data_IF_423316298366
#
_entry.id   IF_423316298366
#
_cell.length_a   1.000
_cell.length_b   1.000
_cell.length_c   1.000
_cell.angle_alpha   90.00
_cell.angle_beta   90.00
_cell.angle_gamma   90.00
#
_symmetry.space_group_name_H-M   'P 1'
#
loop_
_entity.id
_entity.type
_entity.pdbx_description
1 polymer ?
#
# COMPACT_ATOMS: atom_id res chain seq x y z
N UNK A 1 7.74 14.93 -0.32
CA UNK A 1 8.44 15.45 0.50
C UNK A 1 9.56 15.78 0.04
N UNK A 2 9.79 14.94 -1.20
CA UNK A 2 11.02 15.05 -1.96
C UNK A 2 11.68 16.79 -2.68
N UNK A 3 10.73 17.67 -2.81
CA UNK A 3 10.52 18.66 -3.35
C UNK A 3 9.94 18.61 -4.83
N UNK A 4 9.25 17.52 -5.08
CA UNK A 4 8.68 17.17 -6.94
C UNK A 4 7.03 16.94 -6.87
N UNK A 5 6.35 17.32 -7.39
CA UNK A 5 4.88 16.90 -7.55
C UNK A 5 4.54 15.90 -8.39
N UNK A 6 5.38 15.62 -9.23
CA UNK A 6 5.24 14.71 -10.15
C UNK A 6 6.84 14.20 -10.93
N UNK A 7 6.80 13.18 -11.25
CA UNK A 7 8.02 12.46 -12.16
C UNK A 7 7.82 11.91 -13.62
N UNK A 8 8.54 12.11 -14.46
CA UNK A 8 7.68 11.13 -15.36
C UNK A 8 9.20 10.43 -15.96
N UNK A 9 8.57 8.90 -16.18
CA UNK A 9 9.87 8.17 -16.56
C UNK A 9 10.41 7.20 -18.27
N UNK A 10 10.82 7.88 -18.77
CA UNK A 10 11.19 7.86 -20.19
C UNK A 10 11.82 7.13 -20.54
N UNK A 11 11.72 6.58 -22.25
CA UNK A 11 12.81 5.43 -22.04
C UNK A 11 12.79 4.03 -22.22
N UNK A 12 13.82 3.33 -22.01
CA UNK A 12 14.00 2.01 -21.49
C UNK A 12 15.46 1.48 -21.25
N UNK A 13 15.79 0.98 -20.36
CA UNK A 13 16.88 1.26 -19.60
C UNK A 13 17.37 -0.70 -20.70
N UNK A 14 18.70 -1.31 -20.58
CA UNK A 14 19.12 -2.38 -21.25
C UNK A 14 19.20 -3.19 -20.63
N UNK A 15 19.05 -3.02 -18.71
CA UNK A 15 19.04 -4.28 -17.67
C UNK A 15 18.13 -3.69 -16.89
N UNK A 16 17.75 -3.89 -15.52
CA UNK A 16 17.37 -3.71 -14.39
C UNK A 16 17.80 -2.60 -14.03
N UNK A 17 17.13 -1.22 -13.54
CA UNK A 17 17.74 -0.03 -13.05
C UNK A 17 16.78 -0.13 -11.81
N UNK A 18 17.41 0.69 -10.79
CA UNK A 18 16.74 1.64 -9.31
C UNK A 18 17.18 2.64 -9.74
N UNK A 19 16.31 4.04 -10.22
CA UNK A 19 15.90 5.16 -9.93
C UNK A 19 15.77 5.54 -8.44
N UNK A 20 16.85 5.95 -8.17
CA UNK A 20 17.09 6.63 -6.73
C UNK A 20 17.33 7.70 -6.53
N UNK A 21 16.41 8.85 -5.44
CA UNK A 21 16.14 10.09 -5.42
C UNK A 21 16.57 10.55 -3.47
N UNK A 22 17.55 10.70 -3.26
CA UNK A 22 17.59 11.67 -2.13
C UNK A 22 17.75 12.99 -2.17
N UNK A 23 16.27 13.34 -1.44
CA UNK A 23 16.04 14.55 -1.38
C UNK A 23 16.95 15.56 -0.85
N UNK A 24 17.51 14.43 0.28
CA UNK A 24 18.42 15.46 1.96
C UNK A 24 19.97 15.94 1.13
N UNK A 25 19.97 15.22 -0.04
CA UNK A 25 21.52 15.32 -0.81
C UNK A 25 21.17 16.13 -1.34
N UNK A 26 20.10 16.41 -2.58
CA UNK A 26 19.83 16.64 -4.00
C UNK A 26 20.15 15.88 -4.88
N UNK A 27 20.04 14.34 -4.78
CA UNK A 27 20.95 13.75 -5.50
C UNK A 27 19.84 12.59 -6.29
N UNK A 28 19.89 12.44 -7.94
CA UNK A 28 18.98 11.58 -8.49
C UNK A 28 20.11 10.68 -8.76
N UNK A 29 19.57 9.33 -9.54
CA UNK A 29 20.76 8.52 -10.18
C UNK A 29 20.03 7.30 -10.55
N UNK A 30 20.36 7.04 -11.39
CA UNK A 30 20.26 5.58 -12.07
C UNK A 30 21.07 4.27 -11.30
N UNK A 31 20.62 3.90 -10.96
CA UNK A 31 21.41 2.66 -10.41
C UNK A 31 21.04 1.05 -10.92
N UNK A 32 22.15 0.03 -11.10
CA UNK A 32 21.90 -1.00 -11.81
C UNK A 32 21.01 -1.68 -10.39
N UNK A 33 20.09 -2.24 -11.07
CA UNK A 33 19.61 -3.19 -10.10
C UNK A 33 20.58 -4.43 -10.48
N UNK A 34 20.99 -5.40 -9.28
CA UNK A 34 21.88 -6.54 -9.06
C UNK A 34 20.66 -7.66 -8.51
N UNK A 35 19.41 -7.20 -7.82
CA UNK A 35 18.50 -7.84 -7.17
C UNK A 35 17.84 -8.84 -8.22
N UNK A 36 18.06 -10.25 -7.60
CA UNK A 36 17.41 -11.12 -8.53
C UNK A 36 15.94 -11.89 -8.81
N UNK A 37 15.53 -11.63 -7.61
CA UNK A 37 13.99 -11.23 -6.79
C UNK A 37 13.41 -10.08 -6.79
N UNK A 38 12.93 -9.38 -8.05
CA UNK A 38 12.43 -8.14 -8.05
C UNK A 38 11.07 -8.18 -7.53
N UNK A 39 10.37 -9.19 -6.92
CA UNK A 39 8.87 -9.23 -6.36
C UNK A 39 8.84 -8.18 -5.23
N UNK A 40 7.61 -7.42 -5.74
CA UNK A 40 7.56 -6.39 -4.11
C UNK A 40 8.06 -6.77 -3.01
N UNK A 41 7.43 -7.58 -2.16
CA UNK A 41 7.70 -8.14 -1.04
C UNK A 41 8.59 -8.38 -0.61
N UNK A 42 9.42 -8.78 -1.31
CA UNK A 42 11.28 -8.91 -1.66
C UNK A 42 11.94 -7.27 -1.67
N UNK A 43 11.70 -6.97 -2.53
CA UNK A 43 12.48 -6.32 -3.37
C UNK A 43 12.22 -4.85 -2.43
N UNK A 44 11.22 -4.45 -1.87
CA UNK A 44 10.69 -3.20 -1.43
C UNK A 44 11.41 -3.36 0.04
N UNK A 45 11.55 -4.70 0.98
CA UNK A 45 12.74 -4.60 2.08
C UNK A 45 13.43 -4.46 2.17
N UNK A 46 14.04 -4.86 1.15
CA UNK A 46 15.29 -5.14 0.77
C UNK A 46 15.91 -3.51 0.59
N UNK A 47 15.32 -2.97 -0.02
CA UNK A 47 15.96 -1.89 -0.69
C UNK A 47 15.35 -0.84 0.45
N UNK A 48 14.19 -0.62 1.27
CA UNK A 48 14.10 0.12 2.42
C UNK A 48 15.27 0.25 3.29
N UNK A 49 15.95 -0.81 3.82
CA UNK A 49 17.20 -1.03 4.84
C UNK A 49 18.28 -0.29 4.25
N UNK A 50 18.04 -0.96 2.74
CA UNK A 50 19.49 -0.86 1.74
C UNK A 50 19.90 0.94 1.88
N UNK A 51 18.77 1.61 1.79
CA UNK A 51 18.83 3.20 1.50
C UNK A 51 18.60 3.97 2.43
N UNK A 52 18.04 3.28 4.11
CA UNK A 52 18.22 4.10 5.16
C UNK A 52 18.95 4.58 5.44
N UNK A 53 19.41 5.43 6.70
CA UNK A 53 20.58 5.69 7.68
C UNK A 53 21.33 4.68 8.16
N UNK A 54 19.94 4.07 8.37
CA UNK A 54 20.41 3.17 10.03
C UNK A 54 18.95 2.78 9.77
N UNK A 55 19.18 1.33 10.72
CA UNK A 55 18.29 0.76 11.32
C UNK A 55 17.35 1.53 12.40
N UNK A 56 17.04 2.42 12.71
CA UNK A 56 16.49 3.52 13.84
C UNK A 56 15.12 3.68 12.69
N UNK A 57 13.88 3.59 13.15
CA UNK A 57 12.33 3.38 12.79
C UNK A 57 12.79 4.74 11.87
N UNK A 58 12.67 5.87 12.63
CA UNK A 58 12.70 6.96 11.91
C UNK A 58 13.23 6.89 10.63
N UNK A 59 14.72 6.42 10.02
CA UNK A 59 15.46 6.02 9.11
C UNK A 59 14.73 5.30 7.92
N UNK A 60 14.10 4.30 8.70
CA UNK A 60 13.50 3.15 7.84
C UNK A 60 12.07 4.17 7.06
N UNK A 61 11.49 4.77 7.85
CA UNK A 61 10.01 5.16 7.53
C UNK A 61 10.30 6.64 6.53
N UNK A 62 11.90 7.06 6.35
CA UNK A 62 12.21 8.29 5.42
C UNK A 62 12.14 7.59 4.00
N UNK A 63 12.61 6.31 3.84
CA UNK A 63 12.16 5.76 2.21
C UNK A 63 10.88 4.67 2.19
N UNK A 64 10.73 5.59 0.89
CA UNK A 64 9.63 4.58 -0.02
C UNK A 64 10.05 4.06 -1.01
N UNK A 65 9.17 2.92 -1.60
CA UNK A 65 9.68 2.60 -3.42
C UNK A 65 8.23 2.27 -3.74
N UNK A 66 8.64 2.40 -5.15
CA UNK A 66 7.44 1.77 -5.97
C UNK A 66 8.21 1.34 -6.88
N UNK A 67 7.77 -0.36 -7.11
CA UNK A 67 8.23 -1.29 -7.63
C UNK A 67 6.93 -2.17 -8.45
N UNK A 68 7.26 -3.25 -9.37
CA UNK A 68 6.42 -4.22 -9.99
C UNK A 68 7.19 -5.57 -10.33
N UNK A 69 6.67 -6.79 -9.62
CA UNK A 69 7.14 -7.91 -9.61
C UNK A 69 7.16 -8.67 -10.82
N UNK A 70 7.57 -9.84 -10.83
CA UNK A 70 7.54 -10.91 -12.03
C UNK A 70 5.94 -10.80 -13.01
N UNK A 71 5.14 -10.69 -12.15
CA UNK A 71 3.53 -10.86 -12.40
C UNK A 71 3.56 -9.84 -13.73
N UNK A 72 4.12 -8.54 -13.21
CA UNK A 72 3.44 -7.14 -14.05
C UNK A 72 4.95 -7.43 -15.42
N UNK A 73 5.37 -8.70 -15.65
CA UNK A 73 6.18 -8.95 -16.47
C UNK A 73 5.22 -9.65 -17.78
N UNK A 74 4.89 -10.39 -17.05
CA UNK A 74 4.06 -11.58 -17.64
C UNK A 74 2.68 -11.19 -17.97
N UNK A 75 2.04 -10.51 -17.62
CA UNK A 75 0.37 -10.01 -17.84
C UNK A 75 0.78 -8.27 -18.12
N UNK A 76 -0.63 -8.15 -19.20
CA UNK A 76 -1.29 -6.73 -19.54
C UNK A 76 -1.77 -5.84 -18.60
N UNK A 77 -1.99 -6.54 -17.20
CA UNK A 77 -2.79 -6.06 -16.02
C UNK A 77 -1.53 -5.89 -15.04
N UNK A 78 -0.24 -5.43 -15.01
CA UNK A 78 0.44 -5.64 -14.02
C UNK A 78 0.39 -4.44 -13.36
N UNK A 79 0.65 -4.57 -11.86
CA UNK A 79 0.17 -3.64 -10.67
C UNK A 79 1.42 -2.62 -10.22
N UNK A 80 1.25 -1.66 -10.18
CA UNK A 80 2.18 -1.00 -9.46
C UNK A 80 2.35 -0.77 -7.86
N UNK A 81 3.02 -1.40 -6.90
CA UNK A 81 3.31 -1.22 -5.52
C UNK A 81 3.99 0.19 -4.82
N UNK A 82 3.54 0.22 -4.21
CA UNK A 82 3.57 1.86 -3.27
C UNK A 82 3.78 0.96 -2.01
N UNK A 83 5.64 1.47 -1.35
CA UNK A 83 5.69 0.84 -0.25
C UNK A 83 6.24 1.82 1.20
N UNK A 84 5.73 1.55 1.91
CA UNK A 84 5.67 2.45 3.78
C UNK A 84 6.24 1.22 4.55
N UNK A 85 7.11 2.12 5.68
CA UNK A 85 7.15 1.13 6.19
C UNK A 85 6.61 1.36 7.91
N UNK A 86 6.06 0.38 8.43
CA UNK A 86 5.21 0.58 9.63
C UNK A 86 5.69 0.49 11.08
N UNK A 87 5.84 1.36 11.47
CA UNK A 87 6.77 1.57 12.64
C UNK A 87 6.45 0.63 13.49
N UNK A 88 4.94 0.51 13.59
CA UNK A 88 4.76 0.00 14.85
C UNK A 88 4.50 -2.04 14.14
N UNK A 89 4.82 -2.24 13.29
CA UNK A 89 5.12 -3.47 12.96
C UNK A 89 6.50 -4.07 12.67
N UNK A 90 6.98 -2.77 12.83
CA UNK A 90 8.56 -2.72 12.06
C UNK A 90 8.56 -3.42 10.66
N UNK A 91 7.82 -3.90 10.31
CA UNK A 91 7.98 -3.92 8.34
C UNK A 91 7.35 -3.42 7.53
N UNK A 92 7.91 -3.52 6.38
CA UNK A 92 7.52 -3.02 5.31
C UNK A 92 5.78 -3.53 4.64
N UNK A 93 5.22 -2.07 4.56
CA UNK A 93 3.92 -2.41 3.64
C UNK A 93 3.70 -1.79 2.40
N UNK A 94 2.69 -2.50 1.82
CA UNK A 94 2.15 -1.95 0.43
C UNK A 94 0.90 -1.78 0.26
N UNK A 95 0.95 -0.51 -0.45
CA UNK A 95 -0.51 -0.17 -1.58
C UNK A 95 -0.04 -0.38 -2.85
N UNK A 96 -0.97 -0.10 -3.62
CA UNK A 96 -1.43 -0.42 -4.94
C UNK A 96 -2.09 0.29 -5.76
N UNK A 97 -1.36 0.47 -7.22
CA UNK A 97 -1.81 1.20 -8.46
C UNK A 97 -2.38 0.23 -8.90
N UNK A 98 -3.53 -0.77 -8.95
CA UNK A 98 -3.43 -1.80 -8.93
C UNK A 98 -4.21 -2.52 -10.67
N UNK A 99 -4.88 -0.99 -11.75
CA UNK A 99 -5.41 -1.26 -12.68
C UNK A 99 -4.64 -0.70 -13.80
N UNK A 100 -4.85 -0.88 -15.07
CA UNK A 100 -4.52 -0.14 -16.17
C UNK A 100 -2.67 -0.81 -16.50
N UNK A 101 -2.43 -1.60 -16.31
CA UNK A 101 -1.52 -2.40 -16.60
C UNK A 101 -0.02 -1.40 -16.00
N UNK A 102 0.01 -0.31 -15.25
CA UNK A 102 0.76 0.25 -15.47
C UNK A 102 2.24 -0.15 -14.46
N UNK A 103 1.95 -1.36 -13.85
CA UNK A 103 2.77 -1.86 -13.47
C UNK A 103 4.00 -3.05 -14.40
N UNK A 104 3.35 -3.01 -15.19
CA UNK A 104 3.88 -4.05 -17.21
C UNK A 104 4.58 -3.17 -17.32
N UNK A 105 4.11 -1.37 -18.20
CA UNK A 105 4.71 -0.49 -18.70
C UNK A 105 6.05 -0.37 -17.95
N UNK A 106 6.10 -0.22 -16.37
CA UNK A 106 7.13 0.05 -15.27
C UNK A 106 8.29 -1.09 -15.49
N UNK A 107 7.74 -2.51 -15.70
CA UNK A 107 8.97 -3.32 -16.39
C UNK A 107 9.31 -3.16 -17.50
N UNK A 108 8.51 -3.24 -18.58
CA UNK A 108 8.83 -3.20 -19.95
C UNK A 108 9.89 -2.38 -20.13
N UNK A 109 10.04 -0.77 -19.26
CA UNK A 109 11.04 -0.11 -19.14
C UNK A 109 12.30 -0.38 -18.26
N UNK A 110 12.50 -1.71 -17.91
CA UNK A 110 13.67 -2.31 -17.09
C UNK A 110 13.84 -1.81 -15.68
N UNK A 111 12.63 -1.20 -15.38
CA UNK A 111 12.72 -0.72 -14.02
C UNK A 111 12.29 -1.29 -12.75
N UNK A 112 13.50 -2.00 -12.19
CA UNK A 112 13.21 -2.61 -10.82
C UNK A 112 12.74 -2.08 -9.80
N UNK A 113 12.95 -0.38 -9.67
CA UNK A 113 12.09 0.13 -8.05
C UNK A 113 12.78 1.76 -8.61
N UNK A 114 12.01 2.50 -8.03
CA UNK A 114 12.00 4.10 -7.84
C UNK A 114 12.01 4.31 -6.33
N UNK A 115 13.10 4.53 -5.73
CA UNK A 115 13.69 4.67 -4.31
C UNK A 115 13.29 6.14 -4.65
N UNK A 116 13.15 6.42 -2.91
CA UNK A 116 12.78 7.77 -2.77
C UNK A 116 13.44 8.21 -1.10
N UNK A 117 14.25 8.64 -0.76
CA UNK A 117 14.43 9.06 0.28
C UNK A 117 14.27 10.73 1.09
N UNK A 118 13.32 10.84 2.16
CA UNK A 118 13.67 12.14 2.75
C UNK A 118 13.80 11.98 4.07
N UNK A 119 14.82 12.23 5.10
CA UNK A 119 14.51 12.87 6.10
C UNK A 119 14.20 13.74 7.30
N UNK A 120 13.29 14.44 6.54
CA UNK A 120 12.98 15.79 7.17
C UNK A 120 11.19 15.60 7.43
N UNK A 121 10.57 14.14 7.33
CA UNK A 121 9.54 13.92 7.93
C UNK A 121 8.43 14.62 7.27
N UNK A 122 7.43 14.37 7.75
CA UNK A 122 5.83 15.15 7.61
C UNK A 122 5.61 16.35 8.17
N UNK A 123 5.53 17.96 8.22
CA UNK A 123 5.01 18.73 8.59
C UNK A 123 4.23 19.64 7.99
N UNK A 124 3.55 20.02 8.61
CA UNK A 124 2.01 20.80 7.93
C UNK A 124 2.60 22.01 7.54
N UNK A 125 3.48 22.66 7.52
CA UNK A 125 4.46 23.88 7.12
C UNK A 125 5.29 23.32 6.11
N UNK A 126 5.98 22.20 5.50
CA UNK A 126 6.68 21.94 4.61
C UNK A 126 6.63 22.05 3.53
N UNK A 127 5.38 22.31 2.90
CA UNK A 127 4.71 22.80 1.33
C UNK A 127 4.61 24.14 1.67
N UNK A 128 4.29 25.31 2.21
CA UNK A 128 4.50 26.79 3.13
C UNK A 128 3.09 26.73 2.27
N UNK A 129 1.87 26.02 3.12
CA UNK A 129 0.74 26.70 2.91
C UNK A 129 0.32 27.81 2.87
N UNK A 130 -0.89 28.28 2.32
CA UNK A 130 -0.65 30.05 2.42
C UNK A 130 -1.74 30.85 3.61
N UNK A 131 -2.55 29.36 4.20
CA UNK A 131 -3.15 29.69 5.18
C UNK A 131 -3.08 28.32 5.80
N UNK A 132 -2.11 28.48 6.71
CA UNK A 132 -1.45 27.49 7.88
C UNK A 132 -3.03 27.27 8.62
N UNK A 133 -3.17 28.10 9.59
CA UNK A 133 -4.54 28.10 10.40
C UNK A 133 -5.62 27.39 9.86
N UNK A 134 -5.75 27.96 9.02
CA UNK A 134 -7.40 27.48 7.97
C UNK A 134 -7.04 25.64 7.51
N UNK A 135 -5.79 25.35 7.04
CA UNK A 135 -5.46 23.87 7.12
C UNK A 135 -5.53 23.09 8.54
N UNK A 136 -4.93 23.61 9.41
CA UNK A 136 -4.90 23.12 10.93
C UNK A 136 -7.02 22.61 11.33
N UNK A 137 -7.35 23.82 11.39
CA UNK A 137 -8.70 24.05 11.41
C UNK A 137 -9.73 22.71 10.54
N UNK A 138 -9.11 22.59 9.29
CA UNK A 138 -9.56 21.62 8.50
C UNK A 138 -9.45 20.46 8.38
N UNK A 139 -8.07 20.46 8.61
CA UNK A 139 -7.71 19.10 9.31
C UNK A 139 -8.43 18.56 10.83
N UNK A 140 -8.57 19.12 11.51
CA UNK A 140 -9.14 19.30 12.91
C UNK A 140 -10.91 18.70 12.81
N UNK A 141 -11.29 19.72 12.04
CA UNK A 141 -13.11 19.20 11.63
C UNK A 141 -12.93 17.70 11.00
N UNK A 142 -12.14 17.71 9.79
CA UNK A 142 -12.38 16.19 9.46
C UNK A 142 -11.87 15.16 10.98
N UNK A 143 -11.29 15.57 10.96
CA UNK A 143 -10.64 14.15 12.14
C UNK A 143 -11.65 14.12 13.28
N UNK A 144 -12.37 14.90 13.60
CA UNK A 144 -13.44 14.83 14.23
C UNK A 144 -15.19 14.53 13.30
N UNK A 145 -14.91 14.93 12.16
CA UNK A 145 -16.31 14.54 11.43
C UNK A 145 -15.57 12.67 11.04
N UNK A 146 -15.03 12.27 11.03
CA UNK A 146 -14.27 10.48 10.94
C UNK A 146 -14.77 9.86 11.66
N UNK A 147 -14.17 10.43 12.98
CA UNK A 147 -14.33 9.65 14.28
C UNK A 147 -15.62 9.27 14.83
N UNK A 148 -16.31 10.83 14.79
CA UNK A 148 -17.81 10.86 14.76
C UNK A 148 -18.30 9.45 13.75
N UNK A 149 -18.58 9.88 12.48
CA UNK A 149 -19.59 9.59 11.77
C UNK A 149 -19.06 7.84 10.80
N UNK A 150 -17.92 7.64 11.18
CA UNK A 150 -17.50 6.20 10.24
C UNK A 150 -17.95 5.19 10.90
N UNK A 151 -18.35 4.80 12.69
CA UNK A 151 -19.29 3.52 13.02
C UNK A 151 -20.43 3.36 12.70
N UNK A 152 -21.27 4.77 11.94
CA UNK A 152 -22.28 4.82 12.08
C UNK A 152 -22.53 4.85 10.27
N UNK A 153 -21.60 4.76 9.30
CA UNK A 153 -21.94 4.61 8.43
C UNK A 153 -21.19 3.54 7.84
N UNK A 154 -19.88 3.72 7.00
CA UNK A 154 -19.19 2.23 6.49
C UNK A 154 -18.09 1.61 7.62
N UNK A 155 -17.45 2.12 8.56
CA UNK A 155 -17.08 0.84 9.71
C UNK A 155 -15.48 1.06 9.25
N UNK A 156 -15.11 1.56 8.12
CA UNK A 156 -13.86 1.80 7.45
C UNK A 156 -12.83 1.90 8.23
N UNK A 157 -12.61 2.35 9.97
CA UNK A 157 -11.81 2.25 10.62
C UNK A 157 -11.51 1.11 11.43
N UNK A 158 -12.92 -0.11 11.36
CA UNK A 158 -12.23 -1.48 12.38
C UNK A 158 -12.69 -2.47 11.34
N UNK A 159 -12.99 -2.81 10.31
CA UNK A 159 -13.50 -3.62 9.50
C UNK A 159 -12.78 -2.95 7.60
N UNK A 160 -12.26 -1.92 7.58
CA UNK A 160 -11.68 -1.56 5.95
C UNK A 160 -13.39 -1.65 5.39
N UNK A 161 -12.52 -1.81 4.14
CA UNK A 161 -13.58 -1.74 2.83
C UNK A 161 -14.15 -3.13 2.76
N UNK A 162 -13.88 -3.88 3.67
CA UNK A 162 -14.82 -5.54 4.09
C UNK A 162 -15.87 -5.31 4.65
N UNK A 163 -16.34 -4.26 4.71
CA UNK A 163 -17.88 -3.60 5.51
C UNK A 163 -18.73 -4.00 4.24
N UNK A 164 -18.32 -3.51 2.88
CA UNK A 164 -18.98 -3.61 1.90
C UNK A 164 -19.45 -4.94 1.73
N UNK A 165 -18.81 -6.13 1.87
CA UNK A 165 -19.21 -7.35 1.32
C UNK A 165 -20.61 -7.89 1.64
N UNK A 166 -21.08 -7.17 3.24
CA UNK A 166 -21.96 -7.80 3.90
C UNK A 166 -23.73 -7.25 2.64
N UNK A 167 -23.64 -5.64 2.82
CA UNK A 167 -24.28 -4.78 1.99
C UNK A 167 -24.25 -5.61 0.70
N UNK A 168 -23.04 -5.88 0.04
CA UNK A 168 -23.20 -6.17 -1.41
C UNK A 168 -23.73 -7.33 -1.58
N UNK A 169 -23.65 -8.15 -0.91
CA UNK A 169 -24.34 -9.42 -0.86
C UNK A 169 -26.05 -9.55 -0.41
N UNK A 170 -26.52 -8.65 0.71
CA UNK A 170 -27.64 -8.26 1.31
C UNK A 170 -28.57 -7.96 0.08
N UNK A 171 -28.21 -7.43 -0.88
CA UNK A 171 -28.57 -6.33 -2.22
C UNK A 171 -28.60 -6.85 -3.38
N UNK A 172 -28.24 -8.10 -3.64
CA UNK A 172 -27.81 -8.86 -4.93
C UNK A 172 -26.99 -8.08 -5.68
N UNK A 173 -25.66 -7.25 -4.89
CA UNK A 173 -24.91 -7.00 -5.94
C UNK A 173 -23.47 -7.73 -6.13
N UNK A 174 -22.97 -8.58 -4.88
CA UNK A 174 -21.88 -9.38 -4.57
C UNK A 174 -22.10 -10.31 -6.22
N UNK A 175 -20.74 -9.61 -6.99
CA UNK A 175 -20.19 -10.62 -8.18
C UNK A 175 -20.13 -12.59 -7.92
N UNK A 176 -21.00 -12.99 -8.24
CA UNK A 176 -20.93 -14.64 -8.77
C UNK A 176 -21.07 -15.09 -9.22
N UNK A 177 -20.19 -15.92 -10.05
CA UNK A 177 -19.65 -17.04 -10.90
C UNK A 177 -19.73 -15.75 -12.17
N UNK A 178 -18.71 -15.49 -12.27
CA UNK A 178 -18.52 -13.96 -13.84
C UNK A 178 -20.12 -13.06 -13.24
N UNK A 179 -20.15 -12.66 -12.13
CA UNK A 179 -21.78 -11.57 -12.71
C UNK A 179 -22.63 -12.12 -12.78
N UNK A 180 -22.86 -13.45 -12.92
CA UNK A 180 -24.26 -14.35 -12.85
C UNK A 180 -25.23 -14.07 -12.48
N UNK A 181 -25.11 -14.02 -11.16
CA UNK A 181 -25.48 -14.29 -9.94
C UNK A 181 -25.39 -12.65 -8.18
N UNK A 182 -26.04 -12.52 -7.99
CA UNK A 182 -26.01 -11.07 -7.38
C UNK A 182 -25.46 -11.49 -5.86
N UNK A 183 -25.57 -12.65 -5.18
CA UNK A 183 -25.39 -13.39 -3.93
C UNK A 183 -25.24 -14.31 -3.76
N UNK A 184 -24.90 -15.21 -2.79
CA UNK A 184 -24.08 -16.81 -2.92
C UNK A 184 -24.16 -17.22 -1.34
N UNK A 185 -24.53 -18.15 -1.38
CA UNK A 185 -25.08 -19.09 0.28
C UNK A 185 -24.00 -18.99 0.85
N UNK A 186 -23.04 -19.33 0.27
CA UNK A 186 -21.55 -19.30 1.17
C UNK A 186 -21.16 -17.74 1.42
N UNK A 187 -21.43 -16.81 1.26
CA UNK A 187 -21.15 -15.48 1.33
C UNK A 187 -20.70 -15.34 2.75
N UNK A 188 -21.47 -15.87 3.98
CA UNK A 188 -21.02 -15.61 5.16
C UNK A 188 -19.88 -16.05 5.62
N UNK A 189 -19.00 -16.76 4.80
CA UNK A 189 -17.75 -17.33 5.28
C UNK A 189 -16.81 -16.55 4.98
N UNK A 190 -16.84 -15.45 4.04
CA UNK A 190 -16.06 -14.49 3.93
C UNK A 190 -16.62 -13.21 4.39
N UNK A 191 -17.47 -12.83 4.33
CA UNK A 191 -18.19 -11.80 5.32
C UNK A 191 -17.00 -11.01 6.51
N UNK A 192 -17.86 -9.81 6.07
CA UNK A 192 -16.85 -8.87 7.64
C UNK A 192 -16.56 -9.52 9.00
N UNK A 193 -17.80 -10.17 9.86
CA UNK A 193 -17.55 -10.92 10.87
C UNK A 193 -16.68 -11.86 10.94
N UNK A 194 -16.02 -12.56 9.94
CA UNK A 194 -14.78 -13.48 9.88
C UNK A 194 -13.42 -12.65 9.93
N UNK A 195 -13.49 -11.57 8.90
CA UNK A 195 -12.14 -10.54 8.76
C UNK A 195 -12.01 -10.01 10.05
N UNK A 196 -13.36 -9.42 10.43
CA UNK A 196 -13.26 -8.84 12.53
C UNK A 196 -12.37 -10.04 12.96
N UNK A 197 -12.24 -11.15 13.04
CA UNK A 197 -11.49 -11.89 13.81
C UNK A 197 -10.16 -12.35 13.48
N UNK A 198 -9.45 -11.64 12.34
CA UNK A 198 -8.17 -12.51 11.43
C UNK A 198 -7.80 -10.51 11.29
N UNK A 199 -8.46 -9.82 11.29
CA UNK A 199 -7.32 -8.42 10.96
C UNK A 199 -6.86 -8.01 12.48
N UNK A 200 -5.85 -7.31 12.52
CA UNK A 200 -5.11 -7.07 13.84
C UNK A 200 -5.74 -5.71 14.34
N UNK A 201 -6.25 -5.43 15.37
CA UNK A 201 -7.09 -4.58 15.94
C UNK A 201 -5.83 -3.68 17.27
N UNK A 202 -5.06 -4.12 17.24
CA UNK A 202 -3.81 -3.47 18.50
C UNK A 202 -3.83 -1.84 18.08
N UNK A 203 -3.88 -1.52 16.54
CA UNK A 203 -3.13 -0.27 16.30
C UNK A 203 -4.47 0.13 15.01
N UNK A 204 -4.21 1.50 15.00
CA UNK A 204 -4.78 2.14 13.64
C UNK A 204 -3.99 1.85 12.91
N UNK A 205 -4.72 1.26 11.38
CA UNK A 205 -4.08 1.08 9.98
C UNK A 205 -3.95 2.44 9.21
N UNK A 206 -3.24 3.17 9.05
CA UNK A 206 -3.30 4.14 7.87
C UNK A 206 -2.10 3.93 7.13
N UNK A 207 -2.89 3.89 5.68
CA UNK A 207 -1.94 3.94 4.92
C UNK A 207 -0.88 5.19 4.57
N UNK A 208 -0.93 6.15 5.19
CA UNK A 208 -0.20 7.09 5.37
C UNK A 208 -0.39 8.09 6.58
N UNK A 209 1.01 8.34 6.91
CA UNK A 209 0.50 9.32 8.05
C UNK A 209 -0.47 10.64 8.45
N UNK A 210 -0.82 10.22 9.65
CA UNK A 210 -1.85 11.49 10.02
C UNK A 210 -3.25 10.69 9.30
N UNK A 211 -3.32 9.68 8.47
CA UNK A 211 -4.62 9.17 8.17
C UNK A 211 -5.64 8.81 9.23
N UNK A 212 -6.31 9.83 9.42
CA UNK A 212 -7.86 9.90 10.56
C UNK A 212 -8.55 8.43 10.48
N UNK A 213 -8.78 8.22 8.41
CA UNK A 213 -9.52 6.93 8.16
C UNK A 213 -8.95 5.34 8.91
N UNK A 214 -8.01 5.18 8.61
CA UNK A 214 -7.01 3.93 9.08
C UNK A 214 -7.77 2.79 8.55
N UNK A 215 -8.55 2.64 7.50
CA UNK A 215 -9.09 1.43 6.76
C UNK A 215 -7.89 0.50 6.32
N UNK A 216 -6.86 0.67 6.55
CA UNK A 216 -5.45 -0.24 5.24
C UNK A 216 -5.48 -1.25 6.52
N UNK A 217 -5.95 -2.47 6.74
CA UNK A 217 -6.22 -3.20 7.29
C UNK A 217 -4.56 -4.12 7.12
N UNK A 218 -4.44 -4.60 8.33
CA UNK A 218 -3.61 -6.50 8.05
C UNK A 218 -3.80 -7.38 8.69
N UNK A 219 -3.31 -8.51 8.31
CA UNK A 219 -3.42 -10.09 9.03
C UNK A 219 -1.57 -10.04 9.37
N UNK A 220 -1.59 -10.13 10.74
CA UNK A 220 -0.36 -10.50 11.28
C UNK A 220 -0.01 -11.71 11.19
N UNK A 221 1.33 -12.26 11.15
CA UNK A 221 1.32 -13.48 12.06
C UNK A 221 0.77 -14.52 11.24
N UNK A 222 0.22 -14.03 9.76
CA UNK A 222 -0.01 -15.38 8.78
C UNK A 222 0.91 -16.41 8.42
N UNK A 223 0.84 -17.42 8.70
CA UNK A 223 1.53 -18.85 7.94
C UNK A 223 1.13 -18.94 6.87
N UNK A 224 2.61 -19.27 6.07
CA UNK A 224 1.68 -19.43 4.14
C UNK A 224 1.98 -20.87 4.35
N UNK A 225 0.54 -21.34 4.03
CA UNK A 225 0.33 -23.05 3.25
C UNK A 225 0.92 -23.35 2.23
N UNK A 226 0.96 -22.92 1.07
CA UNK A 226 1.25 -23.09 -0.33
C UNK A 226 2.76 -22.12 -0.70
N UNK A 227 2.78 -22.72 -1.57
CA UNK A 227 3.78 -21.73 -3.00
C UNK A 227 5.08 -22.12 -2.27
N UNK A 228 6.51 -21.28 -2.77
CA UNK A 228 7.95 -21.24 -2.37
C UNK A 228 7.96 -21.08 -1.19
N UNK A 229 7.56 -20.54 -0.23
CA UNK A 229 7.77 -19.78 1.24
C UNK A 229 6.99 -20.18 1.96
N UNK A 230 6.26 -21.16 1.51
CA UNK A 230 5.23 -22.76 2.43
C UNK A 230 6.15 -22.53 4.24
N UNK A 231 5.60 -22.17 4.93
CA UNK A 231 6.13 -22.06 6.47
C UNK A 231 6.31 -20.91 7.09
N UNK A 232 6.40 -19.69 6.08
CA UNK A 232 7.02 -18.72 6.24
C UNK A 232 6.09 -18.03 7.45
N UNK A 233 6.00 -17.56 8.54
CA UNK A 233 4.95 -16.28 9.04
C UNK A 233 5.34 -14.72 8.59
N UNK A 234 4.43 -14.79 7.82
CA UNK A 234 4.11 -13.16 7.16
C UNK A 234 3.44 -11.90 7.84
N UNK A 235 3.24 -10.75 7.34
CA UNK A 235 1.70 -9.58 7.23
C UNK A 235 1.52 -9.73 5.93
N UNK A 236 0.44 -9.74 6.12
CA UNK A 236 -0.75 -9.83 4.61
C UNK A 236 -1.27 -8.55 4.85
N UNK A 237 -1.28 -7.38 3.83
CA UNK A 237 -2.50 -6.26 3.80
C UNK A 237 -3.63 -6.81 3.12
N UNK A 238 -4.50 -6.46 4.02
CA UNK A 238 -6.24 -6.03 3.27
C UNK A 238 -6.35 -7.47 3.70
N UNK A 239 -7.10 -8.18 3.51
CA UNK A 239 -7.70 -8.21 2.05
C UNK A 239 -8.14 -7.14 2.01
N UNK A 240 -8.47 -5.82 1.11
CA UNK A 240 -9.56 -4.96 0.43
C UNK A 240 -11.10 -6.20 -0.11
N UNK A 241 -11.99 -5.37 -0.24
CA UNK A 241 -13.41 -6.19 -0.55
C UNK A 241 -13.16 -6.22 -1.70
N UNK A 242 -12.78 -5.22 -3.12
CA UNK A 242 -12.16 -6.02 -4.22
C UNK A 242 -11.89 -7.37 -4.69
N UNK A 243 -10.48 -7.96 -3.78
CA UNK A 243 -9.71 -8.39 -3.70
C UNK A 243 -10.04 -9.88 -3.41
N UNK A 244 -11.43 -9.79 -1.87
CA UNK A 244 -12.09 -10.88 -1.44
C UNK A 244 -13.39 -11.10 -2.21
N UNK A 245 -13.58 -10.06 -2.53
CA UNK A 245 -15.35 -10.27 -4.09
C UNK A 245 -14.68 -10.74 -5.31
N UNK A 246 -13.45 -11.10 -5.37
CA UNK A 246 -12.36 -11.50 -6.60
C UNK A 246 -13.26 -10.22 -8.25
N UNK A 247 -13.32 -9.15 -7.78
CA UNK A 247 -13.40 -8.06 -8.18
C UNK A 247 -12.64 -7.13 -9.15
N UNK A 248 -11.41 -7.50 -8.53
CA UNK A 248 -10.20 -6.45 -8.85
C UNK A 248 -9.56 -7.23 -9.63
#
# INVERSE_FOLDING_TARGET
>A
FAGWDALELQGKAAKDVIVYIDSDKGVVQILECSEKDVNTHVLAEKLTHAFADSEEPRDLVAVSTVSAGVGAENTRIGCLNFSFFDMKRKAVRVKQAGRGGIGTVFRDKQIAALVVKHTGGVRPDVLGPVDLERLKAAGARYTKEILELDPLQNDMRTVGTLHNYDIMNEFDLLPVHNFKFGSHADAPKIASPVWRKQLSREMTDGCWFGCTMSCSHAVDGFTLTTGPYKGETVIVDGPEYETDAGSA
#
